data_IF_976566074288
#
_entry.id   IF_976566074288
#
_cell.length_a   1.000
_cell.length_b   1.000
_cell.length_c   1.000
_cell.angle_alpha   90.00
_cell.angle_beta   90.00
_cell.angle_gamma   90.00
#
_symmetry.space_group_name_H-M   'P 1'
#
loop_
_entity.id
_entity.type
_entity.pdbx_description
1 polymer ?
#
# COMPACT_ATOMS: atom_id res chain seq x y z
N UNK A 1 1.09 -11.48 -46.91
CA UNK A 1 0.40 -10.59 -46.31
C UNK A 1 0.15 -10.77 -44.67
N UNK A 2 -0.40 -12.02 -44.33
CA UNK A 2 0.30 -12.13 -42.93
C UNK A 2 1.00 -12.17 -41.97
N UNK A 3 2.22 -12.57 -42.77
CA UNK A 3 3.58 -12.27 -42.37
C UNK A 3 3.79 -11.07 -41.82
N UNK A 4 3.75 -9.75 -42.84
CA UNK A 4 3.73 -8.81 -42.66
C UNK A 4 2.86 -7.83 -41.89
N UNK A 5 1.40 -8.40 -41.42
CA UNK A 5 0.71 -8.19 -40.77
C UNK A 5 1.42 -8.40 -39.18
N UNK A 6 1.89 -10.15 -38.79
CA UNK A 6 2.26 -10.29 -37.83
C UNK A 6 3.79 -9.78 -37.48
N UNK A 7 4.28 -9.12 -38.02
CA UNK A 7 6.11 -8.34 -38.38
C UNK A 7 5.34 -6.84 -37.73
N UNK A 8 4.42 -6.44 -38.35
CA UNK A 8 3.89 -4.82 -38.23
C UNK A 8 3.13 -4.87 -36.67
N UNK A 9 2.34 -5.48 -36.01
CA UNK A 9 1.64 -5.98 -34.77
C UNK A 9 2.98 -6.34 -33.62
N UNK A 10 3.76 -7.03 -34.15
CA UNK A 10 4.82 -6.90 -33.53
C UNK A 10 5.90 -5.70 -32.76
N UNK A 11 6.17 -5.06 -34.52
CA UNK A 11 6.89 -3.95 -34.02
C UNK A 11 6.47 -2.97 -33.19
N UNK A 12 4.94 -2.80 -33.40
CA UNK A 12 3.76 -2.07 -32.67
C UNK A 12 3.66 -2.12 -31.77
N UNK A 13 3.68 -3.22 -31.15
CA UNK A 13 3.96 -4.04 -29.57
C UNK A 13 5.06 -3.68 -29.06
N UNK A 14 5.83 -3.65 -29.97
CA UNK A 14 7.44 -3.38 -29.15
C UNK A 14 7.56 -2.16 -29.02
N UNK A 15 7.01 -1.04 -29.82
CA UNK A 15 6.94 0.16 -29.46
C UNK A 15 6.24 0.95 -28.78
N UNK A 16 4.46 0.31 -28.84
CA UNK A 16 4.02 0.53 -27.98
C UNK A 16 3.88 -0.12 -26.15
N UNK A 17 4.23 -1.14 -26.47
CA UNK A 17 4.41 -2.14 -25.23
C UNK A 17 5.53 -2.37 -24.47
N UNK A 18 7.02 -2.13 -25.37
CA UNK A 18 8.02 -2.64 -24.50
C UNK A 18 8.93 -1.17 -24.38
N UNK A 19 8.82 -0.43 -25.12
CA UNK A 19 9.78 1.59 -25.62
C UNK A 19 8.62 1.90 -24.37
N UNK A 20 7.08 2.32 -24.64
CA UNK A 20 5.83 2.88 -24.19
C UNK A 20 6.52 4.26 -24.49
N UNK A 21 5.93 4.89 -25.38
CA UNK A 21 5.53 6.44 -25.59
C UNK A 21 4.75 7.04 -24.18
N UNK A 22 5.34 6.96 -23.70
CA UNK A 22 4.61 7.76 -22.00
C UNK A 22 4.65 8.94 -22.58
N UNK A 23 3.47 10.08 -22.53
CA UNK A 23 3.86 11.17 -22.41
C UNK A 23 4.57 11.55 -20.96
N UNK A 24 5.57 12.33 -21.63
CA UNK A 24 6.43 13.24 -20.75
C UNK A 24 5.23 13.86 -20.00
N UNK A 25 5.18 13.70 -18.38
CA UNK A 25 4.76 14.64 -17.46
C UNK A 25 5.84 15.92 -17.43
N UNK A 26 6.19 16.99 -18.75
CA UNK A 26 7.18 17.95 -18.14
C UNK A 26 6.49 18.61 -16.72
N UNK A 27 8.01 18.14 -15.92
CA UNK A 27 7.81 19.35 -14.59
C UNK A 27 8.63 20.17 -14.82
N UNK A 28 8.08 21.17 -15.26
CA UNK A 28 8.38 22.82 -15.56
C UNK A 28 9.62 22.94 -14.19
N UNK A 29 10.62 22.95 -13.75
CA UNK A 29 11.23 23.62 -13.07
C UNK A 29 10.50 24.99 -12.96
N UNK A 30 10.75 25.24 -11.54
CA UNK A 30 9.66 26.37 -11.08
C UNK A 30 11.04 27.74 -11.29
N UNK A 31 10.89 28.56 -12.49
CA UNK A 31 11.54 29.33 -12.46
C UNK A 31 11.69 30.12 -11.04
N UNK A 32 12.72 30.73 -10.66
CA UNK A 32 12.97 31.24 -9.39
C UNK A 32 12.25 32.63 -9.30
N UNK A 33 11.42 32.67 -8.44
CA UNK A 33 10.53 33.90 -8.52
C UNK A 33 11.30 34.29 -7.31
N UNK A 34 12.06 35.54 -7.89
CA UNK A 34 12.82 36.33 -7.18
C UNK A 34 12.26 37.42 -6.87
N UNK A 35 11.56 36.84 -5.59
CA UNK A 35 11.06 38.02 -4.87
C UNK A 35 11.77 38.53 -3.42
N UNK A 36 12.34 40.14 -3.81
CA UNK A 36 12.82 41.18 -2.90
C UNK A 36 11.98 41.25 -1.60
N UNK A 37 12.25 40.00 -1.05
CA UNK A 37 11.44 39.70 0.43
C UNK A 37 12.28 39.55 1.42
N UNK A 38 12.97 40.69 2.13
CA UNK A 38 14.09 41.07 2.91
C UNK A 38 12.87 40.57 4.16
N UNK A 39 13.97 39.14 5.13
CA UNK A 39 13.03 38.38 5.93
C UNK A 39 13.57 37.21 5.92
N UNK A 40 14.05 36.59 7.19
CA UNK A 40 14.66 35.32 7.22
C UNK A 40 13.16 34.03 7.26
N UNK A 41 11.69 34.58 7.39
CA UNK A 41 10.67 33.21 7.53
C UNK A 41 9.81 33.80 6.84
N UNK A 42 10.02 34.39 5.14
CA UNK A 42 8.95 34.28 4.15
C UNK A 42 8.54 33.67 3.55
N UNK A 43 7.68 32.66 3.72
CA UNK A 43 7.40 31.64 2.43
C UNK A 43 6.63 32.85 1.32
N UNK A 44 6.51 32.50 -0.16
CA UNK A 44 6.14 33.16 -0.96
C UNK A 44 5.03 31.81 -1.60
N UNK A 45 3.53 32.12 -1.47
CA UNK A 45 3.07 31.03 -2.57
C UNK A 45 2.48 32.07 -3.95
N UNK A 46 3.32 31.50 -5.26
CA UNK A 46 2.59 31.79 -6.50
C UNK A 46 1.37 30.76 -6.69
N UNK A 47 0.26 31.57 -6.56
CA UNK A 47 -1.03 31.08 -7.25
C UNK A 47 -0.93 30.48 -8.49
N UNK A 48 -0.12 31.49 -9.59
CA UNK A 48 0.09 31.15 -10.65
C UNK A 48 0.41 29.90 -11.11
N UNK A 49 1.25 29.06 -10.57
CA UNK A 49 2.23 28.43 -10.81
C UNK A 49 1.30 26.39 -9.90
N UNK A 50 1.14 25.94 -10.92
CA UNK A 50 0.40 24.10 -10.36
C UNK A 50 1.07 23.42 -10.98
N UNK A 51 1.86 22.67 -9.61
CA UNK A 51 2.53 21.79 -10.22
C UNK A 51 1.83 20.33 -9.89
N UNK A 52 0.76 20.52 -8.65
CA UNK A 52 0.45 18.96 -8.49
C UNK A 52 -1.09 18.91 -7.97
N UNK A 53 -1.71 18.18 -8.24
CA UNK A 53 -2.77 18.12 -7.43
C UNK A 53 -2.45 17.05 -6.02
N UNK A 54 -3.37 17.44 -5.07
CA UNK A 54 -2.89 16.68 -3.43
C UNK A 54 -4.47 16.18 -3.48
N UNK A 55 -4.13 14.92 -3.59
CA UNK A 55 -5.84 13.95 -3.28
C UNK A 55 -6.52 13.97 -2.25
N UNK A 56 -5.39 14.41 -0.87
CA UNK A 56 -5.79 14.66 0.03
C UNK A 56 -4.53 14.19 1.16
N UNK A 57 -4.87 14.11 2.68
CA UNK A 57 -4.27 13.98 3.94
C UNK A 57 -4.58 12.98 4.56
N UNK A 58 -4.35 11.82 5.31
CA UNK A 58 -4.68 11.11 6.49
C UNK A 58 -4.08 10.41 7.28
N UNK A 59 -4.57 9.75 7.60
CA UNK A 59 -3.27 8.59 8.89
C UNK A 59 -4.18 7.44 8.81
N UNK A 60 -2.68 6.54 9.07
CA UNK A 60 -3.04 4.89 9.02
C UNK A 60 -3.59 4.79 10.17
N UNK A 61 -4.63 4.03 10.46
CA UNK A 61 -5.31 3.36 11.57
C UNK A 61 -4.59 2.65 12.45
N UNK A 62 -3.45 2.13 12.00
CA UNK A 62 -2.17 0.94 12.32
C UNK A 62 -1.42 1.70 13.16
N UNK A 63 -1.59 1.11 14.88
CA UNK A 63 -2.74 0.17 15.33
C UNK A 63 -3.36 1.06 16.68
N UNK A 64 -3.19 2.43 16.76
CA UNK A 64 -3.86 2.99 17.52
C UNK A 64 -5.77 2.81 17.60
N UNK A 65 -6.56 2.60 16.23
CA UNK A 65 -7.30 2.72 16.48
C UNK A 65 -8.01 1.27 17.59
N UNK A 66 -7.06 0.37 17.44
CA UNK A 66 -7.26 -1.29 18.47
C UNK A 66 -7.76 -0.93 19.69
N UNK A 67 -6.74 0.54 19.88
CA UNK A 67 -7.12 0.72 21.43
C UNK A 67 -8.31 2.06 21.61
N UNK A 68 -8.30 3.01 20.70
CA UNK A 68 -9.21 4.32 20.89
C UNK A 68 -10.83 3.85 20.63
N UNK A 69 -10.85 2.89 19.54
CA UNK A 69 -12.01 2.40 19.45
C UNK A 69 -12.80 1.88 20.44
N UNK A 70 -12.42 1.78 21.81
CA UNK A 70 -13.18 1.26 22.57
C UNK A 70 -13.15 2.42 23.82
N UNK A 71 -12.87 3.64 23.45
CA UNK A 71 -12.43 4.64 25.09
C UNK A 71 -13.29 5.72 24.81
N UNK A 72 -14.12 5.67 26.24
CA UNK A 72 -15.21 6.86 26.05
C UNK A 72 -15.01 7.79 25.37
N UNK A 73 -14.04 8.64 24.97
CA UNK A 73 -13.83 9.94 24.01
C UNK A 73 -13.24 9.83 22.52
N UNK A 74 -13.16 8.16 22.64
CA UNK A 74 -13.01 8.29 20.78
C UNK A 74 -13.81 9.10 19.99
N UNK A 75 -14.68 9.46 19.93
CA UNK A 75 -15.66 10.37 19.53
C UNK A 75 -14.74 11.83 19.27
N UNK A 76 -14.51 12.30 20.85
CA UNK A 76 -13.35 13.87 20.68
C UNK A 76 -12.50 13.46 19.91
N UNK A 77 -11.64 12.47 19.95
CA UNK A 77 -10.64 12.07 19.01
C UNK A 77 -10.67 12.15 17.86
N UNK A 78 -11.18 11.22 17.20
CA UNK A 78 -12.23 11.08 15.81
C UNK A 78 -12.32 12.25 15.19
N UNK A 79 -12.96 13.52 16.27
CA UNK A 79 -13.87 14.79 15.99
C UNK A 79 -12.41 15.67 15.54
N UNK A 80 -11.69 15.47 16.52
CA UNK A 80 -9.88 16.71 16.70
C UNK A 80 -9.13 16.08 15.13
N UNK A 81 -9.66 14.67 14.65
CA UNK A 81 -8.62 14.19 13.81
C UNK A 81 -9.36 14.65 12.44
N UNK A 82 -10.79 14.62 11.79
CA UNK A 82 -11.26 14.36 10.84
C UNK A 82 -12.66 15.27 10.71
N UNK A 83 -13.05 16.77 11.48
CA UNK A 83 -13.73 17.85 11.55
C UNK A 83 -12.87 18.69 10.78
N UNK A 84 -13.52 19.19 9.82
CA UNK A 84 -12.87 20.10 9.26
C UNK A 84 -13.18 21.91 9.37
N UNK A 85 -13.76 21.85 10.41
CA UNK A 85 -13.72 23.15 11.21
C UNK A 85 -13.61 22.80 12.67
N UNK A 86 -13.64 21.96 13.39
CA UNK A 86 -13.33 21.53 14.76
C UNK A 86 -12.16 20.81 15.26
N UNK A 87 -11.00 20.38 14.31
CA UNK A 87 -10.09 19.44 14.08
C UNK A 87 -9.31 20.02 12.67
N UNK A 88 -8.59 18.89 12.63
CA UNK A 88 -6.98 19.24 11.68
C UNK A 88 -7.93 18.58 10.20
N UNK A 89 -8.75 18.32 10.04
CA UNK A 89 -9.74 18.15 8.62
C UNK A 89 -9.01 16.91 7.69
N UNK A 90 -8.40 15.72 8.02
CA UNK A 90 -8.30 15.11 7.41
C UNK A 90 -9.21 14.17 6.67
N UNK A 91 -8.78 14.30 5.31
CA UNK A 91 -10.26 13.54 4.51
C UNK A 91 -9.57 11.97 3.49
N UNK A 92 -8.54 11.27 4.49
CA UNK A 92 -8.13 9.78 4.11
C UNK A 92 -7.71 9.05 5.21
N UNK A 93 -8.78 7.95 5.31
CA UNK A 93 -8.78 6.60 6.23
C UNK A 93 -8.09 5.86 5.71
N UNK A 94 -6.70 5.05 6.61
CA UNK A 94 -6.42 4.06 6.03
C UNK A 94 -6.08 2.90 6.98
N UNK A 95 -7.06 1.88 6.57
CA UNK A 95 -7.67 0.93 7.21
C UNK A 95 -6.65 -0.71 6.84
N UNK A 96 -6.16 -1.21 8.58
CA UNK A 96 -5.46 -2.47 8.63
C UNK A 96 -6.69 -3.73 8.20
N UNK A 97 -6.98 -4.29 6.81
CA UNK A 97 -7.24 -5.63 7.31
C UNK A 97 -6.92 -6.68 7.82
N UNK A 98 -6.89 -6.77 8.86
CA UNK A 98 -6.21 -7.81 10.25
C UNK A 98 -5.83 -8.84 9.26
N UNK A 99 -5.01 -9.68 9.66
CA UNK A 99 -4.69 -10.73 9.13
C UNK A 99 -5.13 -12.30 10.71
N UNK A 100 -5.35 -11.62 11.55
CA UNK A 100 -6.31 -12.40 12.82
C UNK A 100 -5.23 -13.04 13.64
N UNK A 101 -4.40 -12.37 13.81
CA UNK A 101 -3.30 -12.61 15.11
C UNK A 101 -4.00 -12.61 16.08
N UNK A 102 -5.07 -11.75 16.83
CA UNK A 102 -5.87 -11.69 17.82
C UNK A 102 -5.24 -12.93 19.10
N UNK A 103 -5.04 -12.24 20.13
CA UNK A 103 -4.49 -13.65 21.11
C UNK A 103 -2.98 -14.48 21.01
N UNK A 104 -2.12 -13.32 19.74
CA UNK A 104 -0.94 -14.33 19.53
C UNK A 104 0.20 -13.49 20.30
N UNK A 105 0.63 -14.31 21.49
CA UNK A 105 1.16 -14.01 22.21
C UNK A 105 2.68 -13.39 22.03
N UNK A 106 3.62 -14.31 20.82
CA UNK A 106 4.20 -13.87 20.18
C UNK A 106 4.52 -12.09 19.75
N UNK A 107 3.47 -11.75 19.62
CA UNK A 107 3.42 -10.09 19.37
C UNK A 107 3.26 -9.72 20.75
N UNK A 108 4.01 -9.01 21.41
CA UNK A 108 3.92 -8.57 22.59
C UNK A 108 2.75 -7.21 22.43
N UNK A 109 2.86 -6.15 21.70
CA UNK A 109 2.41 -5.15 22.01
C UNK A 109 0.75 -5.54 21.09
N UNK A 110 -0.34 -5.70 22.46
CA UNK A 110 -1.99 -6.63 22.15
C UNK A 110 -2.61 -5.60 21.14
N UNK A 111 -2.47 -3.86 20.91
CA UNK A 111 -3.31 -3.39 20.08
C UNK A 111 -2.27 -3.67 18.21
N UNK A 112 -1.25 -4.28 18.62
CA UNK A 112 -0.71 -5.22 17.17
C UNK A 112 -1.25 -6.28 16.90
N UNK A 113 -2.19 -6.56 17.70
CA UNK A 113 -3.12 -8.11 17.22
C UNK A 113 -4.42 -7.88 16.62
N UNK A 114 -4.49 -8.27 16.21
CA UNK A 114 -5.79 -8.09 14.88
C UNK A 114 -6.74 -9.11 14.63
N UNK A 115 -7.88 -8.76 14.52
CA UNK A 115 -8.76 -9.57 14.75
C UNK A 115 -9.17 -10.02 12.63
N UNK A 116 -9.43 -10.56 12.35
CA UNK A 116 -9.42 -11.22 10.86
C UNK A 116 -10.87 -11.26 10.39
N UNK A 117 -11.24 -10.81 9.30
CA UNK A 117 -12.75 -10.94 8.39
C UNK A 117 -13.20 -12.18 8.16
N UNK A 118 -11.90 -13.42 7.31
CA UNK A 118 -11.96 -14.16 7.54
C UNK A 118 -11.96 -15.53 8.48
N UNK A 119 -12.82 -16.47 8.55
CA UNK A 119 -13.16 -17.49 8.71
C UNK A 119 -11.68 -18.59 8.71
N UNK A 120 -11.80 -19.52 9.77
CA UNK A 120 -10.48 -20.93 9.33
C UNK A 120 -11.63 -21.53 8.60
N UNK A 121 -13.23 -21.71 8.57
CA UNK A 121 -13.91 -22.54 7.62
C UNK A 121 -14.18 -21.91 5.83
N UNK A 122 -13.78 -20.11 5.83
CA UNK A 122 -13.56 -20.01 4.67
C UNK A 122 -14.64 -19.07 4.44
N UNK A 123 -16.08 -18.90 5.85
CA UNK A 123 -16.51 -17.80 5.49
C UNK A 123 -16.11 -16.55 6.01
N UNK A 124 -16.72 -15.47 6.01
CA UNK A 124 -16.64 -14.16 6.40
C UNK A 124 -17.70 -13.76 7.38
N UNK A 125 -17.16 -13.35 8.37
CA UNK A 125 -17.72 -12.63 9.93
C UNK A 125 -17.31 -11.17 9.95
N UNK A 126 -17.63 -10.04 9.12
CA UNK A 126 -18.00 -8.61 9.44
C UNK A 126 -17.71 -8.24 10.54
N UNK A 127 -18.31 -8.51 11.67
CA UNK A 127 -18.65 -8.56 12.85
C UNK A 127 -17.40 -7.98 13.60
N UNK A 128 -15.91 -8.46 12.82
CA UNK A 128 -14.89 -8.66 14.03
C UNK A 128 -14.15 -6.94 13.74
N UNK A 129 -13.13 -7.21 13.91
CA UNK A 129 -12.40 -5.96 14.63
C UNK A 129 -13.62 -4.79 14.79
N UNK A 130 -14.04 -4.76 15.84
CA UNK A 130 -15.18 -3.52 16.66
C UNK A 130 -14.55 -2.48 16.67
N UNK A 131 -13.12 -2.46 17.26
CA UNK A 131 -12.66 -1.04 17.56
C UNK A 131 -12.02 -0.41 16.67
N UNK A 132 -11.35 -1.15 15.77
CA UNK A 132 -11.21 -0.42 14.49
C UNK A 132 -12.19 0.43 13.84
N UNK A 133 -13.17 -0.52 13.33
CA UNK A 133 -14.34 -0.26 12.78
C UNK A 133 -15.06 1.01 13.31
N UNK A 134 -15.32 1.01 14.37
CA UNK A 134 -15.66 2.37 15.55
C UNK A 134 -15.25 3.37 15.27
N UNK A 135 -13.78 3.29 14.84
CA UNK A 135 -12.89 4.39 14.69
C UNK A 135 -13.12 4.86 13.22
N UNK A 136 -13.44 4.07 12.05
CA UNK A 136 -13.30 4.63 10.88
C UNK A 136 -15.22 4.98 10.62
N UNK A 137 -15.98 4.31 11.29
CA UNK A 137 -17.38 5.52 11.65
C UNK A 137 -17.61 6.46 11.95
N UNK A 138 -16.69 7.19 13.19
CA UNK A 138 -16.42 7.54 13.59
C UNK A 138 -15.60 8.99 12.41
N UNK A 139 -14.74 8.49 12.01
CA UNK A 139 -13.71 8.91 10.91
C UNK A 139 -14.83 9.19 9.74
N UNK A 140 -15.79 8.91 9.40
CA UNK A 140 -16.62 8.83 8.35
C UNK A 140 -17.82 9.96 8.57
N UNK A 141 -18.45 9.79 10.12
CA UNK A 141 -18.92 10.81 10.72
C UNK A 141 -18.69 12.52 10.31
N UNK A 142 -17.35 12.10 11.02
CA UNK A 142 -16.58 13.94 10.98
C UNK A 142 -16.44 14.40 10.09
N UNK A 143 -15.42 13.61 8.79
CA UNK A 143 -15.08 14.34 7.40
C UNK A 143 -16.09 14.20 6.10
N UNK A 144 -17.09 13.18 6.45
CA UNK A 144 -18.44 13.47 5.87
C UNK A 144 -18.42 12.48 4.29
N UNK A 145 -19.38 12.45 3.69
CA UNK A 145 -19.46 11.50 2.63
C UNK A 145 -17.87 11.56 2.07
N UNK A 146 -17.24 12.55 1.48
CA UNK A 146 -15.73 12.23 0.40
C UNK A 146 -15.06 12.20 1.72
N UNK A 147 -15.32 11.40 2.42
CA UNK A 147 -13.60 10.29 2.99
C UNK A 147 -13.21 9.33 2.36
N UNK A 148 -12.11 9.43 1.93
CA UNK A 148 -11.37 8.59 0.90
C UNK A 148 -11.22 7.28 2.61
N UNK A 149 -11.38 6.59 1.65
CA UNK A 149 -10.90 4.75 2.41
C UNK A 149 -10.09 4.26 1.82
N UNK A 150 -8.64 3.82 2.14
CA UNK A 150 -7.94 2.78 1.67
C UNK A 150 -7.50 1.58 2.30
N UNK A 151 -7.60 0.52 1.87
CA UNK A 151 -7.73 -0.73 2.66
C UNK A 151 -6.23 -1.09 2.30
N UNK A 152 -5.26 -1.60 3.36
CA UNK A 152 -4.23 -2.66 2.94
C UNK A 152 -4.23 -3.76 4.08
N UNK A 153 -2.99 -4.77 3.78
CA UNK A 153 -2.78 -5.70 4.67
C UNK A 153 -1.52 -5.74 4.74
N UNK A 154 -0.94 -5.54 6.59
CA UNK A 154 0.19 -6.26 6.64
C UNK A 154 0.74 -7.54 6.51
N UNK A 155 -0.11 -8.72 6.27
CA UNK A 155 0.06 -9.74 6.20
C UNK A 155 -1.32 -10.45 5.59
N UNK A 156 -1.58 -11.81 4.69
CA UNK A 156 -2.45 -12.37 4.86
C UNK A 156 -3.13 -13.05 5.92
N UNK A 157 -4.46 -13.21 5.61
CA UNK A 157 -5.25 -14.01 7.39
C UNK A 157 -4.05 -15.22 7.34
N UNK A 158 -4.17 -15.80 8.39
CA UNK A 158 -3.28 -16.46 9.52
C UNK A 158 -3.37 -17.48 8.85
N UNK A 159 -5.01 -17.89 8.18
CA UNK A 159 -5.50 -19.32 7.96
C UNK A 159 -5.34 -19.62 6.41
N UNK A 160 -4.65 -18.76 5.93
CA UNK A 160 -3.72 -18.87 4.35
C UNK A 160 -2.62 -18.91 4.26
N UNK A 161 -1.48 -18.58 5.38
CA UNK A 161 -0.05 -18.82 5.70
C UNK A 161 0.28 -20.08 6.20
N UNK A 162 1.46 -20.43 5.90
CA UNK A 162 2.16 -21.50 6.09
C UNK A 162 2.41 -22.02 7.52
N UNK A 163 2.84 -21.02 8.05
CA UNK A 163 2.29 -21.59 9.83
C UNK A 163 1.68 -21.34 10.31
N UNK A 164 0.72 -21.05 10.37
CA UNK A 164 -0.52 -20.58 10.62
C UNK A 164 -0.48 -19.30 11.64
N UNK A 165 0.61 -18.02 11.70
CA UNK A 165 0.82 -17.04 12.00
C UNK A 165 0.40 -16.02 10.70
N UNK A 166 0.79 -14.52 11.35
CA UNK A 166 0.49 -13.10 10.85
C UNK A 166 1.74 -12.97 10.59
N UNK A 167 3.22 -13.49 10.80
CA UNK A 167 4.74 -13.23 10.40
C UNK A 167 5.42 -14.32 9.68
N UNK A 168 6.19 -14.15 9.14
CA UNK A 168 7.37 -15.07 8.68
C UNK A 168 8.02 -15.98 9.69
N UNK A 169 8.48 -16.74 8.90
CA UNK A 169 8.81 -18.04 10.25
C UNK A 169 10.23 -17.48 10.72
N UNK A 170 10.25 -17.72 12.50
CA UNK A 170 11.56 -17.22 12.75
C UNK A 170 12.55 -17.50 12.50
N UNK A 171 13.71 -16.81 12.19
CA UNK A 171 15.10 -17.74 11.98
C UNK A 171 16.09 -17.16 12.78
N UNK A 172 17.39 -18.08 12.96
CA UNK A 172 18.43 -18.55 13.93
C UNK A 172 19.47 -17.74 13.42
N UNK A 173 19.76 -17.47 11.98
CA UNK A 173 21.23 -17.05 11.88
C UNK A 173 20.77 -16.07 10.66
N UNK A 174 21.51 -15.27 10.19
CA UNK A 174 21.34 -14.00 9.16
C UNK A 174 21.82 -14.80 7.88
N UNK A 175 22.27 -16.09 7.78
CA UNK A 175 22.18 -16.61 6.76
C UNK A 175 20.99 -17.57 6.12
N UNK A 176 20.38 -17.63 6.60
CA UNK A 176 19.22 -18.28 6.05
C UNK A 176 17.99 -17.22 5.26
N UNK A 177 18.12 -18.13 4.49
CA UNK A 177 17.25 -17.71 3.25
C UNK A 177 15.46 -17.06 3.71
N UNK A 178 15.22 -16.05 3.80
CA UNK A 178 13.62 -15.34 4.03
C UNK A 178 13.00 -16.23 2.93
N UNK A 179 12.03 -16.38 3.77
CA UNK A 179 10.85 -17.39 2.63
C UNK A 179 9.70 -16.42 3.36
N UNK A 180 8.97 -16.61 2.21
CA UNK A 180 7.58 -15.79 2.20
C UNK A 180 6.42 -17.04 3.13
N UNK A 181 5.75 -16.23 4.34
CA UNK A 181 4.96 -16.85 4.73
C UNK A 181 3.60 -17.31 4.01
N UNK A 182 3.38 -16.63 2.98
CA UNK A 182 1.35 -17.34 2.15
C UNK A 182 2.49 -17.76 0.92
N UNK A 183 1.62 -18.93 0.77
CA UNK A 183 2.00 -20.18 -0.03
C UNK A 183 0.79 -19.83 -1.54
N UNK A 184 1.83 -19.98 -2.55
CA UNK A 184 1.20 -19.94 -4.09
C UNK A 184 -0.15 -20.31 -4.37
N UNK A 185 -0.18 -21.79 -3.70
CA UNK A 185 -1.76 -22.02 -3.65
C UNK A 185 -2.79 -21.24 -3.25
N UNK A 186 -2.72 -20.23 -2.41
CA UNK A 186 -3.33 -19.27 -1.60
C UNK A 186 -3.44 -18.26 -1.94
N UNK A 187 -2.65 -17.51 -3.29
CA UNK A 187 -2.82 -15.93 -3.46
C UNK A 187 -4.01 -16.02 -4.05
N UNK A 188 -4.97 -16.91 -4.71
CA UNK A 188 -6.03 -16.40 -4.91
C UNK A 188 -6.91 -16.31 -4.03
N UNK A 189 -7.35 -16.70 -2.90
CA UNK A 189 -7.52 -17.16 -1.73
C UNK A 189 -7.43 -15.72 -0.91
N UNK A 190 -6.68 -15.16 -1.22
CA UNK A 190 -6.09 -13.62 -0.55
C UNK A 190 -6.77 -12.95 -1.48
N UNK A 191 -6.09 -12.46 -2.60
CA UNK A 191 -7.25 -11.78 -3.39
C UNK A 191 -8.20 -11.71 -3.56
N UNK A 192 -9.27 -12.65 -2.81
CA UNK A 192 -10.57 -13.40 -2.73
C UNK A 192 -10.72 -12.57 -1.45
N UNK A 193 -10.43 -12.78 -0.34
CA UNK A 193 -10.59 -11.79 0.66
C UNK A 193 -9.84 -10.58 0.65
N UNK A 194 -9.60 -9.83 -0.06
CA UNK A 194 -9.02 -8.28 -0.15
C UNK A 194 -10.17 -7.88 -0.84
N UNK A 195 -10.81 -8.84 -2.04
CA UNK A 195 -12.32 -8.07 -3.06
C UNK A 195 -13.15 -8.10 -1.62
N UNK A 196 -13.54 -9.25 -1.10
CA UNK A 196 -14.61 -9.48 -0.38
C UNK A 196 -14.76 -8.13 1.04
N UNK A 197 -13.84 -7.99 1.47
CA UNK A 197 -13.31 -7.14 2.50
C UNK A 197 -13.68 -5.64 1.78
N UNK A 198 -13.15 -5.19 0.43
CA UNK A 198 -13.25 -3.76 0.26
C UNK A 198 -15.12 -4.00 -0.66
N UNK A 199 -15.69 -5.01 -0.66
CA UNK A 199 -16.86 -4.96 -1.45
C UNK A 199 -18.14 -4.94 -0.06
N UNK A 200 -17.53 -4.91 0.83
CA UNK A 200 -17.84 -4.94 2.14
C UNK A 200 -18.20 -3.18 2.23
N UNK A 201 -16.99 -2.86 2.64
CA UNK A 201 -17.01 -1.31 3.03
C UNK A 201 -17.66 -0.52 2.00
N UNK A 202 -17.46 -0.85 0.51
CA UNK A 202 -18.31 -0.25 -0.46
C UNK A 202 -20.21 -0.43 -0.20
N UNK A 203 -20.37 -1.75 -0.13
CA UNK A 203 -21.79 -1.61 0.41
C UNK A 203 -22.20 -1.49 1.54
N UNK A 204 -21.16 -1.06 2.29
CA UNK A 204 -21.81 -0.10 3.73
C UNK A 204 -21.74 2.09 3.13
N UNK A 205 -20.95 1.64 1.95
CA UNK A 205 -21.09 3.32 1.38
C UNK A 205 -19.67 3.86 1.55
N UNK A 206 -18.84 3.40 2.47
CA UNK A 206 -17.70 3.80 2.35
C UNK A 206 -17.18 4.21 0.69
N UNK A 207 -16.68 5.65 0.76
CA UNK A 207 -15.31 5.62 -0.43
C UNK A 207 -14.05 5.51 -0.44
N UNK A 208 -14.35 3.45 -0.91
CA UNK A 208 -12.96 2.73 -1.07
C UNK A 208 -12.38 3.25 -2.33
N UNK A 209 -11.21 4.12 -2.45
CA UNK A 209 -10.64 4.47 -3.40
C UNK A 209 -9.03 3.41 -3.82
N UNK A 210 -8.52 2.38 -2.77
CA UNK A 210 -7.73 1.61 -2.97
C UNK A 210 -7.39 0.21 -2.04
N UNK A 211 -6.89 -0.61 -2.64
CA UNK A 211 -6.56 -1.76 -2.07
C UNK A 211 -4.93 -1.92 -1.97
N UNK A 212 -4.54 -2.36 -0.80
CA UNK A 212 -2.59 -2.35 -0.79
C UNK A 212 -2.40 -3.95 -0.10
N UNK A 213 -2.03 -4.88 -1.18
CA UNK A 213 -2.06 -6.14 -0.97
C UNK A 213 -0.53 -6.51 -0.24
N UNK A 214 0.05 -5.84 -0.36
CA UNK A 214 1.34 -5.86 -0.15
C UNK A 214 2.18 -4.81 0.60
N UNK A 215 2.28 -4.82 1.87
CA UNK A 215 3.06 -3.90 2.69
C UNK A 215 4.22 -4.32 3.36
N UNK A 216 5.24 -3.31 2.90
CA UNK A 216 6.67 -3.95 3.12
C UNK A 216 7.47 -5.02 2.83
N UNK A 217 7.05 -5.64 1.63
CA UNK A 217 7.87 -6.42 1.14
C UNK A 217 9.21 -7.54 1.43
N UNK A 218 10.11 -6.11 1.48
CA UNK A 218 11.09 -6.20 1.21
C UNK A 218 11.97 -6.25 2.86
N UNK A 219 11.15 -6.67 3.61
CA UNK A 219 11.60 -6.81 4.92
C UNK A 219 11.79 -8.40 4.98
N UNK A 220 11.98 -8.67 6.00
CA UNK A 220 11.91 -10.33 7.08
C UNK A 220 11.01 -9.98 7.80
N UNK A 221 9.52 -10.30 8.26
CA UNK A 221 8.62 -10.49 9.21
C UNK A 221 8.79 -11.04 10.13
N UNK A 222 10.05 -11.51 10.56
CA UNK A 222 10.57 -12.86 11.58
C UNK A 222 10.71 -12.29 12.95
N UNK A 223 10.92 -13.05 13.72
CA UNK A 223 11.48 -13.06 14.78
C UNK A 223 12.73 -13.81 14.67
N UNK A 224 13.97 -13.44 15.33
CA UNK A 224 15.01 -13.72 16.25
C UNK A 224 14.49 -14.75 17.17
N UNK A 225 14.96 -16.45 16.86
CA UNK A 225 15.21 -16.80 18.55
C UNK A 225 15.95 -16.46 19.26
N UNK A 226 15.41 -16.31 20.91
CA UNK A 226 16.15 -16.16 21.55
C UNK A 226 16.99 -17.09 22.18
N UNK A 227 18.06 -17.11 23.34
CA UNK A 227 18.77 -18.66 23.52
C UNK A 227 18.17 -19.46 24.27
N UNK A 228 16.96 -19.44 25.12
CA UNK A 228 16.22 -20.42 25.23
C UNK A 228 15.37 -20.89 24.13
N UNK A 229 15.13 -20.63 22.83
CA UNK A 229 14.45 -21.10 22.35
C UNK A 229 12.98 -20.37 22.15
N UNK A 230 12.67 -19.32 22.73
CA UNK A 230 11.74 -18.98 22.45
C UNK A 230 11.62 -17.49 21.94
N UNK A 231 10.77 -16.59 21.51
CA UNK A 231 10.84 -15.62 20.43
C UNK A 231 9.46 -14.74 20.32
N UNK A 232 9.71 -13.64 19.81
CA UNK A 232 8.76 -12.50 19.85
C UNK A 232 8.69 -11.34 18.65
N UNK A 233 8.08 -11.32 18.22
CA UNK A 233 7.75 -10.15 16.71
C UNK A 233 7.14 -9.06 17.43
N UNK A 234 7.48 -8.41 16.41
CA UNK A 234 6.87 -6.40 16.62
C UNK A 234 5.19 -6.30 16.20
N UNK A 235 4.80 -6.98 15.06
CA UNK A 235 3.49 -6.92 14.13
C UNK A 235 3.21 -8.27 13.49
N UNK A 236 1.93 -7.83 12.83
CA UNK A 236 1.95 -8.56 11.68
C UNK A 236 2.60 -8.42 10.54
N UNK A 237 3.25 -9.09 9.38
CA UNK A 237 3.88 -8.89 8.50
C UNK A 237 4.37 -9.99 7.61
N UNK A 238 4.75 -9.74 6.10
CA UNK A 238 4.68 -11.00 5.13
C UNK A 238 5.90 -10.07 4.37
N UNK A 239 7.00 -10.94 4.35
CA UNK A 239 8.28 -10.69 3.40
C UNK A 239 7.54 -12.01 2.18
N UNK A 240 7.87 -10.74 0.91
CA UNK A 240 8.13 -11.62 -0.41
C UNK A 240 8.87 -11.19 -1.28
N UNK A 241 9.25 -12.06 -2.31
CA UNK A 241 10.53 -11.64 -3.16
C UNK A 241 9.94 -10.76 -4.52
N UNK A 242 10.46 -10.11 -4.79
CA UNK A 242 10.05 -9.24 -5.87
C UNK A 242 9.40 -10.44 -7.03
N UNK A 243 9.83 -11.53 -7.04
CA UNK A 243 8.96 -12.06 -7.80
C UNK A 243 8.09 -13.02 -7.33
N UNK A 244 8.22 -13.35 -6.21
CA UNK A 244 6.61 -13.59 -5.44
C UNK A 244 4.86 -12.40 -5.57
N UNK A 245 5.94 -11.38 -5.07
CA UNK A 245 5.02 -10.16 -5.04
C UNK A 245 4.60 -9.96 -6.49
N UNK A 246 5.05 -10.20 -7.46
CA UNK A 246 4.68 -10.30 -9.33
C UNK A 246 3.71 -11.04 -9.20
N UNK A 247 3.88 -12.73 -8.94
CA UNK A 247 3.09 -13.93 -8.62
C UNK A 247 1.82 -13.70 -8.28
N UNK A 248 1.50 -13.10 -6.95
CA UNK A 248 0.53 -12.76 -6.42
C UNK A 248 0.10 -11.76 -7.27
N UNK A 249 0.34 -10.51 -7.36
CA UNK A 249 -0.34 -9.56 -8.13
C UNK A 249 -1.19 -10.30 -9.07
N UNK A 250 -0.48 -11.06 -10.18
CA UNK A 250 -1.15 -11.46 -10.92
C UNK A 250 -2.79 -11.96 -10.71
N UNK A 251 -2.86 -12.26 -9.60
CA UNK A 251 -4.05 -13.04 -8.91
C UNK A 251 -5.00 -11.65 -8.77
N UNK A 252 -4.63 -10.14 -8.38
CA UNK A 252 -5.21 -9.85 -8.48
C UNK A 252 -5.69 -8.57 -9.78
N UNK A 253 -5.27 -8.49 -10.80
CA UNK A 253 -5.91 -7.97 -12.45
C UNK A 253 -7.70 -8.51 -12.47
N UNK A 254 -7.93 -9.95 -11.69
CA UNK A 254 -9.47 -9.57 -11.45
C UNK A 254 -10.61 -8.47 -11.21
N UNK A 255 -9.75 -7.66 -10.38
CA UNK A 255 -10.15 -6.33 -9.74
C UNK A 255 -10.41 -5.12 -11.01
N UNK A 256 -9.58 -5.25 -12.28
CA UNK A 256 -9.87 -4.09 -13.34
C UNK A 256 -11.09 -5.07 -14.21
N UNK A 257 -12.19 -4.22 -14.33
CA UNK A 257 -13.51 -4.22 -14.90
C UNK A 257 -14.35 -5.02 -13.91
N UNK A 258 -13.96 -5.37 -12.81
CA UNK A 258 -15.06 -5.44 -11.64
C UNK A 258 -15.99 -4.46 -11.42
N UNK A 259 -17.24 -4.60 -10.25
CA UNK A 259 -17.68 -3.89 -10.00
C UNK A 259 -17.02 -3.21 -8.97
N UNK A 260 -16.00 -3.70 -7.96
CA UNK A 260 -15.32 -2.68 -6.87
C UNK A 260 -14.37 -2.02 -8.25
N UNK A 261 -13.81 -2.04 -9.16
CA UNK A 261 -12.85 -0.93 -10.37
C UNK A 261 -13.89 0.04 -11.07
N UNK A 262 -15.34 -0.42 -11.39
CA UNK A 262 -16.51 0.63 -11.83
C UNK A 262 -16.92 1.14 -10.44
N UNK A 263 -16.77 1.05 -9.17
CA UNK A 263 -16.85 2.15 -7.98
C UNK A 263 -15.87 2.58 -7.45
N UNK A 264 -14.67 2.78 -8.11
CA UNK A 264 -13.50 3.94 -8.53
C UNK A 264 -12.46 3.07 -7.70
N UNK A 265 -12.72 1.43 -7.02
CA UNK A 265 -11.53 1.08 -6.05
C UNK A 265 -10.11 0.22 -7.24
N UNK A 266 -9.37 0.59 -6.77
CA UNK A 266 -7.79 0.82 -7.58
C UNK A 266 -7.34 -0.46 -6.86
N UNK A 267 -6.32 -1.22 -7.25
CA UNK A 267 -5.13 -2.13 -6.65
C UNK A 267 -3.88 -1.35 -6.41
N UNK A 268 -3.69 -0.84 -5.07
CA UNK A 268 -1.83 -0.74 -5.13
C UNK A 268 -1.20 -1.63 -5.57
N UNK A 269 -0.10 -1.89 -5.81
CA UNK A 269 0.77 -2.79 -6.38
C UNK A 269 1.32 -2.91 -4.89
N UNK A 270 1.93 -2.43 -4.04
CA UNK A 270 3.27 -2.83 -2.98
C UNK A 270 3.09 -1.37 -2.25
N UNK A 271 3.23 -1.81 -0.92
CA UNK A 271 4.58 -0.50 -0.20
C UNK A 271 5.66 -0.81 0.10
N UNK A 272 6.22 0.03 -0.51
CA UNK A 272 7.96 -0.19 -0.06
C UNK A 272 7.33 0.69 1.44
N UNK A 273 8.32 -0.23 2.25
CA UNK A 273 8.91 0.50 3.57
C UNK A 273 10.14 1.77 3.89
N UNK A 274 10.27 2.16 2.47
CA UNK A 274 11.52 3.28 2.63
C UNK A 274 11.83 3.75 0.83
N UNK A 275 11.27 5.29 0.90
CA UNK A 275 11.48 5.97 0.05
C UNK A 275 13.23 5.36 -0.02
N UNK A 276 13.85 4.66 -1.52
CA UNK A 276 15.53 4.29 -1.23
C UNK A 276 15.65 4.61 -2.86
N UNK A 277 16.86 5.58 -2.87
CA UNK A 277 17.04 6.32 -4.25
C UNK A 277 17.18 5.17 -5.18
N UNK A 278 17.98 5.46 -6.28
CA UNK A 278 17.93 4.53 -7.66
C UNK A 278 18.77 3.33 -7.52
N UNK A 279 18.37 2.42 -8.14
CA UNK A 279 19.13 1.08 -8.11
C UNK A 279 18.71 0.24 -6.79
N UNK A 280 17.98 1.10 -5.63
CA UNK A 280 17.21 0.69 -4.27
C UNK A 280 16.43 -0.68 -4.96
N UNK A 281 16.48 -1.30 -3.61
CA UNK A 281 15.27 -3.00 -3.53
C UNK A 281 13.93 -2.45 -3.96
N UNK A 282 13.29 -0.87 -3.52
CA UNK A 282 12.21 -1.07 -4.10
C UNK A 282 12.03 -0.59 -5.43
N UNK A 283 13.09 -0.11 -6.21
CA UNK A 283 12.91 0.43 -7.57
C UNK A 283 13.49 -1.46 -8.64
N UNK A 284 13.89 -2.31 -7.68
CA UNK A 284 13.72 -3.23 -8.10
C UNK A 284 12.22 -4.27 -8.17
N UNK A 285 11.89 -4.10 -7.17
CA UNK A 285 10.56 -4.35 -6.55
C UNK A 285 9.80 -3.85 -8.20
N UNK A 286 9.44 -2.44 -8.37
CA UNK A 286 8.69 -2.13 -9.01
C UNK A 286 9.29 -2.34 -10.78
N UNK A 287 10.48 -2.07 -10.90
CA UNK A 287 10.68 -2.66 -12.00
C UNK A 287 10.30 -4.40 -12.14
N UNK A 288 10.61 -5.05 -11.38
CA UNK A 288 10.06 -6.80 -11.82
C UNK A 288 8.59 -6.53 -11.62
N UNK A 289 7.47 -5.77 -11.29
CA UNK A 289 6.49 -5.96 -11.68
C UNK A 289 5.97 -5.22 -12.91
N UNK A 290 6.45 -3.63 -12.89
CA UNK A 290 5.82 -2.72 -13.92
C UNK A 290 7.09 -2.52 -15.07
N UNK A 291 8.22 -3.22 -15.06
CA UNK A 291 9.29 -3.11 -16.01
C UNK A 291 9.38 -2.95 -16.96
N UNK A 292 9.88 -2.27 -17.57
CA UNK A 292 10.14 -2.05 -19.21
C UNK A 292 11.06 -2.77 -20.34
N UNK A 293 11.24 -3.20 -21.21
CA UNK A 293 12.76 -3.81 -21.82
C UNK A 293 12.57 -5.20 -21.97
N UNK A 294 13.79 -6.02 -22.88
CA UNK A 294 13.05 -6.80 -23.04
C UNK A 294 13.35 -8.46 -22.06
N UNK A 295 13.88 -8.12 -20.94
CA UNK A 295 14.10 -8.82 -19.71
C UNK A 295 12.78 -8.84 -18.98
N UNK A 296 11.70 -7.74 -19.30
CA UNK A 296 10.54 -7.81 -18.23
C UNK A 296 9.15 -7.95 -19.26
N UNK A 297 9.20 -8.14 -20.83
CA UNK A 297 8.01 -8.62 -21.68
C UNK A 297 7.58 -9.54 -21.32
N UNK A 298 8.23 -10.59 -21.44
CA UNK A 298 7.43 -12.00 -21.27
C UNK A 298 6.96 -12.12 -19.53
N UNK A 299 7.22 -11.70 -18.66
CA UNK A 299 7.20 -12.02 -17.13
C UNK A 299 6.32 -10.85 -16.89
N UNK A 300 6.03 -9.91 -17.33
CA UNK A 300 5.24 -8.61 -16.85
C UNK A 300 3.87 -8.41 -17.93
N UNK A 301 4.12 -9.33 -18.98
CA UNK A 301 2.73 -8.81 -19.94
C UNK A 301 1.62 -8.44 -19.06
N UNK A 302 1.02 -7.27 -19.54
CA UNK A 302 -0.73 -6.98 -18.92
C UNK A 302 -0.77 -6.42 -17.26
N UNK A 303 0.65 -6.70 -16.98
CA UNK A 303 0.57 -6.55 -15.12
C UNK A 303 -0.09 -4.85 -15.50
N UNK A 304 1.05 -3.86 -16.36
CA UNK A 304 0.67 -2.26 -16.26
C UNK A 304 -0.47 -2.24 -16.21
N UNK A 305 -1.19 -2.02 -16.70
CA UNK A 305 -2.75 -1.90 -17.46
C UNK A 305 -3.76 -1.95 -16.36
N UNK A 306 -3.16 -2.94 -15.22
CA UNK A 306 -4.00 -3.45 -13.88
C UNK A 306 -4.01 -2.57 -12.82
N UNK A 307 -2.81 -2.04 -12.60
CA UNK A 307 -2.27 -0.97 -11.03
C UNK A 307 -2.49 0.47 -11.98
N UNK A 308 -2.94 1.16 -10.87
CA UNK A 308 -2.79 2.74 -11.40
C UNK A 308 -2.50 3.71 -9.96
N UNK A 309 -1.34 2.75 -9.25
CA UNK A 309 -0.94 3.31 -7.91
C UNK A 309 0.50 2.79 -7.64
N UNK A 310 1.56 3.22 -7.18
CA UNK A 310 2.74 3.27 -6.80
C UNK A 310 2.44 3.52 -5.13
N UNK A 311 2.93 2.93 -4.00
CA UNK A 311 2.48 3.49 -2.82
C UNK A 311 4.05 3.03 -1.76
N UNK A 312 4.37 4.20 -1.27
CA UNK A 312 5.65 3.83 -0.47
C UNK A 312 6.02 4.46 0.84
N UNK A 313 6.15 4.02 1.73
CA UNK A 313 6.42 5.00 2.87
C UNK A 313 7.96 5.71 3.14
N UNK A 314 7.95 6.56 3.56
CA UNK A 314 8.76 7.55 3.81
C UNK A 314 10.31 7.46 5.37
N UNK A 315 10.21 6.08 5.91
CA UNK A 315 11.11 5.63 6.92
C UNK A 315 12.29 5.82 6.56
N UNK A 316 13.49 6.16 7.20
CA UNK A 316 14.59 6.56 6.91
C UNK A 316 15.12 7.25 5.79
N UNK A 317 14.07 7.73 4.91
CA UNK A 317 14.52 8.60 3.64
C UNK A 317 14.73 9.88 4.22
N UNK A 318 15.91 10.56 3.76
CA UNK A 318 16.40 11.84 3.53
C UNK A 318 15.79 12.91 2.48
N UNK A 319 15.73 14.13 2.16
CA UNK A 319 15.42 14.83 1.38
C UNK A 319 15.90 14.30 -0.29
N UNK A 320 17.21 13.92 -0.18
CA UNK A 320 17.46 13.64 -1.41
C UNK A 320 17.27 12.31 -1.70
N UNK A 321 17.36 11.02 -1.17
CA UNK A 321 16.74 9.98 -1.56
C UNK A 321 15.01 10.40 -2.23
N UNK A 322 14.26 10.88 -1.08
CA UNK A 322 13.05 11.13 -1.53
C UNK A 322 12.51 11.75 -3.09
N UNK A 323 13.97 12.45 -3.03
CA UNK A 323 13.83 13.76 -4.44
C UNK A 323 13.89 12.45 -5.16
N UNK A 324 15.49 11.90 -5.24
CA UNK A 324 15.79 10.72 -6.51
C UNK A 324 14.62 9.53 -6.15
N UNK A 325 14.21 9.04 -5.30
CA UNK A 325 13.33 8.05 -5.79
C UNK A 325 11.56 8.53 -6.97
N UNK A 326 11.43 10.27 -6.38
CA UNK A 326 10.53 10.79 -7.18
C UNK A 326 10.63 11.31 -8.32
N UNK A 327 12.05 11.49 -8.97
CA UNK A 327 12.72 11.67 -9.95
C UNK A 327 12.66 10.54 -10.89
N UNK A 328 12.75 9.22 -10.43
CA UNK A 328 13.20 7.81 -10.99
C UNK A 328 11.59 7.36 -11.51
N UNK A 329 10.19 8.09 -10.44
CA UNK A 329 8.84 7.53 -10.92
C UNK A 329 8.58 8.27 -11.82
N UNK A 330 8.82 9.42 -11.62
CA UNK A 330 8.03 10.73 -12.88
C UNK A 330 8.95 9.90 -14.43
N UNK A 331 10.02 9.82 -14.49
CA UNK A 331 10.75 9.41 -15.87
C UNK A 331 10.50 7.96 -15.63
N UNK A 332 10.30 7.33 -15.31
CA UNK A 332 9.66 5.59 -15.51
C UNK A 332 8.22 5.46 -15.50
N UNK A 333 7.87 5.56 -14.82
CA UNK A 333 6.46 5.38 -14.37
C UNK A 333 5.39 6.34 -13.89
N UNK A 334 5.63 7.79 -14.66
CA UNK A 334 4.79 8.66 -14.68
C UNK A 334 3.28 8.74 -14.86
N UNK A 335 2.68 8.01 -15.71
CA UNK A 335 1.23 7.44 -15.40
C UNK A 335 0.73 6.90 -14.24
N UNK A 336 1.82 6.48 -13.23
CA UNK A 336 0.81 5.83 -12.17
C UNK A 336 0.40 7.42 -10.81
N UNK A 337 -0.05 7.05 -10.22
CA UNK A 337 -0.26 7.87 -8.89
C UNK A 337 0.36 7.38 -7.56
N UNK A 338 1.12 8.31 -7.19
CA UNK A 338 2.30 7.76 -6.13
C UNK A 338 1.34 8.88 -4.70
N UNK A 339 1.69 7.81 -3.85
CA UNK A 339 1.15 7.82 -2.84
C UNK A 339 2.37 7.24 -1.64
N UNK A 340 2.33 8.38 -0.61
CA UNK A 340 3.15 8.13 0.56
C UNK A 340 1.93 7.66 1.92
N UNK A 341 1.52 6.58 2.36
CA UNK A 341 0.62 6.04 2.60
C UNK A 341 1.17 5.54 3.97
N UNK A 342 2.22 6.11 4.73
CA UNK A 342 2.70 5.89 6.08
C UNK A 342 4.04 6.48 5.74
N UNK A 343 4.03 7.37 7.04
CA UNK A 343 5.19 7.98 7.84
C UNK A 343 4.77 8.15 9.34
N UNK A 344 5.73 7.96 10.41
CA UNK A 344 5.78 8.87 11.41
C UNK A 344 7.05 9.01 12.04
N UNK A 345 7.45 9.92 12.77
CA UNK A 345 8.92 10.30 13.52
C UNK A 345 9.20 8.90 14.38
N UNK A 346 10.32 8.75 14.19
CA UNK A 346 10.77 7.70 15.07
C UNK A 346 11.33 8.22 16.09
N UNK A 347 11.41 8.19 17.12
CA UNK A 347 12.17 8.45 18.21
C UNK A 347 13.27 7.58 18.56
#
# INVERSE_FOLDING_TARGET
>A
SALIVAIIAAVLYIIFGVIGIDGKVEYRQSEKVNANVSGSNVTVLDNNVNYQTLNGFGASACWWSQDVGSWDNASDIMQALYDDNKGIGLNIYRYNLGAGSKNDSHILTKNRQTECFLNADGTYNFNNDKNAQQCLELAKKYAGKDMRLTLFCNSAPVYLTKNGAAYCTPYKSDDEQWVSNLDKSNYKAFADFCYNSADYFVKKGYRVTSVSPINEPQYNWAAWYNDDNTYSVNQEGCYYSKYEARDLLKTFVKFKGSELDKSGVKVSMFESGAMEGQGSTAMAYMDCILGKGPKYVFKNAGLRKYFDEVSMHSYWSDTDTKKATADYISEKYSKYNVASTEYCQMT
#
